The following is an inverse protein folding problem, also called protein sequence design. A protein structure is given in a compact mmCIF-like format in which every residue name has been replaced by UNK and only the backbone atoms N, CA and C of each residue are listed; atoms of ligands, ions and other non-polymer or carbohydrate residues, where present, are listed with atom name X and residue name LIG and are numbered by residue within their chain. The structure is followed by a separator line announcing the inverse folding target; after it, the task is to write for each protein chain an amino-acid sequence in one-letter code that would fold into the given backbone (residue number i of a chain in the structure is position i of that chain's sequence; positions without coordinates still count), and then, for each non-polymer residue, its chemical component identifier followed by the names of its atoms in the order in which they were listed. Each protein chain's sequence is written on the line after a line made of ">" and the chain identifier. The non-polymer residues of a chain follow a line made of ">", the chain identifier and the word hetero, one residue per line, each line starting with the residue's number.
data_IF_433952948576
#
_entry.id   IF_433952948576
#
_cell.length_a   1.000
_cell.length_b   1.000
_cell.length_c   1.000
_cell.angle_alpha   90.00
_cell.angle_beta   90.00
_cell.angle_gamma   90.00
#
_symmetry.space_group_name_H-M   'P 1'
#
loop_
_entity.id
_entity.type
_entity.pdbx_description
1 polymer ?
#
# COMPACT_ATOMS: atom_id res chain seq x y z
N UNK A 1 -6.49 13.75 22.76
CA UNK A 1 -6.66 13.00 21.69
C UNK A 1 -6.36 13.16 20.61
N UNK A 2 -5.85 13.96 19.65
CA UNK A 2 -5.82 14.28 18.06
C UNK A 2 -7.03 13.50 17.92
N UNK A 3 -7.84 13.36 16.53
CA UNK A 3 -8.05 12.79 15.98
C UNK A 3 -7.03 12.28 14.47
N UNK A 4 -6.93 11.25 14.48
CA UNK A 4 -6.32 10.54 13.62
C UNK A 4 -6.72 10.46 12.49
N UNK A 5 -6.31 10.74 11.24
CA UNK A 5 -6.89 10.92 9.60
C UNK A 5 -7.05 9.66 9.27
N UNK A 6 -8.13 9.53 8.62
CA UNK A 6 -8.07 8.33 7.82
C UNK A 6 -7.72 8.85 6.52
N UNK A 7 -6.99 7.38 6.25
CA UNK A 7 -6.40 8.44 4.46
C UNK A 7 -7.19 8.60 3.82
N UNK A 8 -6.63 9.98 2.91
CA UNK A 8 -7.59 10.67 1.89
C UNK A 8 -7.44 9.67 0.70
N UNK A 9 -8.22 9.84 0.06
CA UNK A 9 -8.20 9.50 -1.34
C UNK A 9 -7.18 9.53 -2.33
N UNK A 10 -6.25 10.22 -2.10
CA UNK A 10 -5.23 10.73 -2.87
C UNK A 10 -4.21 9.63 -1.96
N UNK A 11 -3.56 9.62 -1.03
CA UNK A 11 -2.68 8.74 -0.23
C UNK A 11 -2.81 7.66 -0.65
N UNK A 12 -4.25 7.22 -0.37
CA UNK A 12 -4.64 6.03 -0.90
C UNK A 12 -4.39 5.22 -2.20
N UNK A 13 -4.54 6.74 -3.70
CA UNK A 13 -4.42 5.90 -4.52
C UNK A 13 -2.79 5.75 -4.85
N UNK A 14 -2.22 6.85 -4.35
CA UNK A 14 -0.69 7.02 -4.30
C UNK A 14 0.05 5.45 -3.75
N UNK A 15 -0.54 4.97 -2.72
CA UNK A 15 0.06 3.69 -2.22
C UNK A 15 -0.66 2.27 -3.33
N UNK A 16 -1.49 2.81 -3.40
CA UNK A 16 -1.71 1.70 -4.96
C UNK A 16 -1.10 1.62 -5.82
N UNK A 17 -1.11 2.55 -6.44
CA UNK A 17 -0.14 3.00 -7.64
C UNK A 17 1.37 2.46 -7.33
N UNK A 18 1.72 2.73 -6.26
CA UNK A 18 3.47 2.20 -5.62
C UNK A 18 3.48 0.57 -5.79
N UNK A 19 2.40 0.42 -4.70
CA UNK A 19 2.00 -1.67 -4.80
C UNK A 19 2.02 -1.98 -6.17
N UNK A 20 1.13 -1.71 -7.07
CA UNK A 20 1.17 -2.22 -8.48
C UNK A 20 2.69 -1.95 -9.05
N UNK A 21 3.39 -0.94 -9.28
CA UNK A 21 4.53 -0.76 -9.66
C UNK A 21 5.42 -1.61 -8.76
N UNK A 22 5.63 -1.69 -7.85
CA UNK A 22 6.44 -2.97 -7.46
C UNK A 22 6.30 -4.60 -7.67
N UNK A 23 5.00 -4.85 -7.53
CA UNK A 23 4.86 -6.00 -8.27
C UNK A 23 4.98 -6.86 -9.32
N UNK A 24 4.87 -5.20 -10.02
CA UNK A 24 5.06 -5.36 -11.68
C UNK A 24 6.72 -5.18 -12.20
N UNK A 25 7.14 -5.10 -11.18
CA UNK A 25 8.65 -4.51 -11.70
C UNK A 25 9.28 -6.03 -12.01
N UNK A 26 10.32 -5.84 -13.00
CA UNK A 26 10.72 -6.70 -13.83
C UNK A 26 11.74 -7.76 -12.86
N UNK A 27 12.49 -6.92 -11.94
CA UNK A 27 13.12 -7.50 -10.78
C UNK A 27 13.01 -6.64 -9.52
N UNK A 28 13.73 -6.94 -7.87
CA UNK A 28 14.05 -6.43 -7.13
C UNK A 28 14.18 -5.36 -6.97
N UNK A 29 15.63 -4.85 -7.80
CA UNK A 29 16.34 -3.71 -7.61
C UNK A 29 14.77 -2.96 -8.09
N UNK A 30 14.52 -2.75 -9.44
CA UNK A 30 13.68 -1.92 -10.03
C UNK A 30 12.71 -2.08 -8.89
N UNK A 31 12.28 -2.90 -8.27
CA UNK A 31 10.92 -2.64 -6.78
C UNK A 31 10.83 -1.59 -6.02
N UNK A 32 12.79 -2.03 -5.70
CA UNK A 32 13.31 -0.88 -4.16
C UNK A 32 12.60 -0.08 -4.31
N UNK A 33 12.48 1.20 -5.32
CA UNK A 33 12.42 2.35 -5.72
C UNK A 33 10.92 2.66 -5.03
N UNK A 34 9.98 1.73 -5.29
CA UNK A 34 8.68 1.81 -4.93
C UNK A 34 8.44 1.45 -3.52
N UNK A 35 8.87 0.43 -2.96
CA UNK A 35 8.79 -0.01 -1.90
C UNK A 35 9.58 0.67 -0.60
N UNK A 36 10.57 1.60 -0.60
CA UNK A 36 11.12 2.44 -0.12
C UNK A 36 10.35 3.95 -0.13
N UNK A 37 9.59 4.14 -0.93
CA UNK A 37 8.69 5.59 -0.98
C UNK A 37 7.08 4.98 -0.25
N UNK A 38 7.06 3.80 -0.37
CA UNK A 38 6.09 3.13 0.72
C UNK A 38 6.58 2.54 2.00
N UNK A 39 7.64 2.51 2.50
CA UNK A 39 8.20 2.85 3.51
C UNK A 39 8.09 4.06 4.15
N UNK A 40 8.74 5.12 3.78
CA UNK A 40 8.13 6.45 3.56
C UNK A 40 6.73 6.85 4.14
N UNK A 41 6.22 6.86 2.96
CA UNK A 41 4.99 6.73 3.42
C UNK A 41 4.53 6.19 5.29
N UNK A 42 5.05 5.04 5.34
CA UNK A 42 4.16 4.53 6.36
C UNK A 42 4.57 4.96 7.71
N UNK A 43 5.57 5.44 7.83
CA UNK A 43 6.24 6.19 8.63
C UNK A 43 6.07 7.68 9.16
N UNK A 44 5.46 8.37 7.71
CA UNK A 44 5.19 10.01 7.56
C UNK A 44 4.05 10.10 7.92
N UNK A 45 3.00 9.47 7.00
CA UNK A 45 1.77 9.98 7.17
C UNK A 45 1.04 9.55 8.62
N UNK A 46 0.18 10.63 8.89
CA UNK A 46 -1.14 10.78 10.38
C UNK A 46 -1.79 9.91 10.11
N UNK A 47 -1.65 8.80 10.22
CA UNK A 47 -2.86 7.84 9.99
C UNK A 47 -3.00 6.85 11.43
N UNK A 48 -4.16 6.78 11.42
CA UNK A 48 -4.98 5.62 12.84
C UNK A 48 -3.81 4.74 12.75
N UNK A 49 -3.55 3.99 13.70
CA UNK A 49 -2.65 2.76 14.61
C UNK A 49 -3.20 1.35 13.52
N UNK A 50 -4.28 1.45 13.37
CA UNK A 50 -4.75 0.59 12.41
C UNK A 50 -4.35 0.04 11.04
N UNK A 51 -5.23 1.42 10.70
CA UNK A 51 -4.25 1.72 9.22
C UNK A 51 -2.75 1.75 9.23
N UNK A 52 -2.10 2.45 9.70
CA UNK A 52 -0.45 2.29 9.83
C UNK A 52 -0.51 0.56 9.58
N UNK A 53 -0.81 -0.23 10.60
CA UNK A 53 -0.59 -1.59 10.63
C UNK A 53 -1.30 -2.47 9.14
N UNK A 54 -2.08 -1.84 8.32
CA UNK A 54 -2.49 -2.85 7.52
C UNK A 54 -1.46 -2.38 6.21
N UNK A 55 -0.91 -0.95 6.47
CA UNK A 55 0.06 -0.46 5.18
C UNK A 55 1.44 -1.39 5.62
N UNK A 56 1.55 -1.59 6.85
CA UNK A 56 2.91 -2.42 6.93
C UNK A 56 2.37 -3.89 6.71
N UNK A 57 1.60 -4.32 6.30
CA UNK A 57 1.16 -5.47 5.89
C UNK A 57 1.44 -5.93 4.45
N UNK A 58 0.72 -4.68 4.08
CA UNK A 58 0.63 -4.27 2.68
C UNK A 58 2.04 -4.53 2.00
N UNK A 59 2.76 -3.02 2.32
CA UNK A 59 4.65 -3.79 2.19
C UNK A 59 5.16 -4.77 2.38
N UNK A 60 4.49 -5.50 3.63
CA UNK A 60 5.33 -7.00 3.72
C UNK A 60 4.69 -8.15 1.65
N UNK A 61 3.69 -7.70 1.60
CA UNK A 61 3.17 -8.98 0.91
C UNK A 61 3.65 -8.10 -0.56
N UNK A 62 3.54 -6.71 -0.59
CA UNK A 62 4.40 -5.90 -2.28
C UNK A 62 5.99 -6.64 -2.46
N UNK A 63 6.58 -6.99 -0.87
CA UNK A 63 8.30 -7.39 -0.96
C UNK A 63 8.06 -8.76 -1.31
N UNK A 64 7.15 -9.57 -0.88
CA UNK A 64 7.14 -11.12 -1.31
C UNK A 64 6.91 -11.22 -2.76
N UNK A 65 5.83 -10.49 -3.28
CA UNK A 65 5.66 -10.44 -4.72
C UNK A 65 6.66 -9.78 -5.68
N UNK A 66 7.25 -9.01 -5.03
CA UNK A 66 8.82 -8.63 -5.90
C UNK A 66 9.31 -9.11 -6.54
N UNK A 67 9.75 -8.63 -8.16
CA UNK A 67 10.24 -9.47 -8.91
C UNK A 67 9.73 -10.62 -9.55
N UNK A 68 10.54 -12.00 -10.16
CA UNK A 68 10.33 -13.42 -10.38
C UNK A 68 10.25 -14.25 -9.05
N UNK A 69 9.18 -14.22 -8.59
CA UNK A 69 8.32 -15.12 -7.67
C UNK A 69 7.69 -16.22 -8.17
N UNK A 70 8.17 -17.35 -7.54
CA UNK A 70 6.96 -18.77 -7.95
C UNK A 70 5.48 -18.26 -7.23
N UNK A 71 5.01 -17.88 -5.73
CA UNK A 71 3.39 -18.07 -5.74
C UNK A 71 3.22 -16.54 -6.10
N UNK A 72 3.20 -15.77 -7.13
CA UNK A 72 3.39 -14.29 -6.79
C UNK A 72 1.99 -14.04 -7.14
N UNK A 73 0.74 -14.80 -7.69
CA UNK A 73 -0.63 -14.65 -7.20
C UNK A 73 -1.33 -15.04 -5.93
N UNK A 74 -0.18 -16.12 -4.93
CA UNK A 74 -0.84 -15.72 -3.80
C UNK A 74 -0.62 -14.45 -2.84
N UNK A 75 0.47 -13.37 -3.27
CA UNK A 75 1.15 -12.73 -2.62
C UNK A 75 0.23 -10.99 -3.34
N UNK A 76 -0.07 -11.47 -4.32
CA UNK A 76 -1.11 -9.90 -5.09
C UNK A 76 -2.64 -10.51 -4.31
N UNK A 77 -2.98 -11.57 -3.99
CA UNK A 77 -4.20 -11.35 -3.26
C UNK A 77 -4.07 -10.94 -2.47
N UNK A 78 -3.35 -11.45 -1.18
CA UNK A 78 -2.94 -10.75 -0.10
C UNK A 78 -2.58 -9.19 0.22
N UNK A 79 -1.99 -9.09 -1.01
CA UNK A 79 -1.97 -7.56 -0.97
C UNK A 79 -3.24 -6.74 -1.56
N UNK A 80 -3.87 -6.94 -2.26
CA UNK A 80 -4.99 -6.75 -2.92
C UNK A 80 -6.31 -6.83 -1.29
N UNK A 81 -5.89 -7.90 -0.52
CA UNK A 81 -6.97 -7.59 1.00
C UNK A 81 -6.67 -6.51 1.57
N UNK A 82 -4.98 -6.33 1.97
CA UNK A 82 -4.58 -5.58 2.47
C UNK A 82 -5.21 -3.37 1.86
N UNK A 83 -4.79 -3.47 0.48
CA UNK A 83 -5.77 -2.61 0.41
C UNK A 83 -7.27 -2.36 0.30
N UNK A 84 -7.92 -3.39 -0.07
CA UNK A 84 -9.19 -3.23 0.47
C UNK A 84 -9.61 -2.54 1.94
N UNK A 85 -8.76 -3.21 2.91
CA UNK A 85 -8.67 -2.54 4.02
C UNK A 85 -8.46 -0.86 4.12
N UNK A 86 -7.68 -0.59 3.17
CA UNK A 86 -6.82 0.78 3.61
C UNK A 86 -7.37 1.83 2.96
N UNK A 87 -8.47 1.18 2.19
CA UNK A 87 -9.30 2.39 0.72
C UNK A 87 -10.22 2.82 2.40
N UNK A 88 -10.21 4.45 1.72
CA UNK A 88 -11.14 5.35 2.82
C UNK A 88 -13.13 5.08 2.23
N UNK A 89 -13.62 5.51 3.08
CA UNK A 89 -15.10 4.77 2.60
C UNK A 89 -15.52 6.04 2.12
N UNK A 90 -16.58 5.41 1.18
CA UNK A 90 -16.94 6.57 0.06
C UNK A 90 -17.31 7.94 0.14
N UNK A 91 -17.84 8.58 1.56
CA UNK A 91 -17.97 9.71 1.90
C UNK A 91 -17.00 10.61 1.68
N UNK A 92 -15.30 10.24 1.32
CA UNK A 92 -14.51 11.12 1.32
C UNK A 92 -14.28 11.04 -0.07
N UNK A 93 -14.88 10.27 -0.65
CA UNK A 93 -14.93 11.01 -2.55
C UNK A 93 -15.77 11.79 -2.56
N UNK A 94 -15.12 13.11 -2.33
CA UNK A 94 -15.70 13.98 -2.94
C UNK A 94 -16.47 14.10 -5.03
N UNK A 95 -17.60 13.95 -4.82
CA UNK A 95 -18.36 14.98 -6.39
C UNK A 95 -17.49 14.59 -7.19
N UNK A 96 -17.44 14.44 -8.34
CA UNK A 96 -17.10 14.75 -10.10
C UNK A 96 -17.88 15.03 -10.90
#
# INVERSE_FOLDING_TARGET
>A
MGNREQLTGKEFKEIKMLADKAVSANNKKSAELFIKRLDFMQRTLDIEPYKRNVLAELISYVRAASGRVSDKEHWIDAMNQSLFKLEPSTEDMGET
#
